data_IF_464340426172
#
_entry.id   IF_464340426172
#
_cell.length_a   1.000
_cell.length_b   1.000
_cell.length_c   1.000
_cell.angle_alpha   90.00
_cell.angle_beta   90.00
_cell.angle_gamma   90.00
#
_symmetry.space_group_name_H-M   'P 1'
#
loop_
_entity.id
_entity.type
_entity.pdbx_description
1 polymer ?
#
# COMPACT_ATOMS: atom_id res chain seq x y z
N UNK A 1 8.48 -8.71 15.97
CA UNK A 1 7.87 -7.37 16.08
C UNK A 1 6.24 -7.56 15.87
N UNK A 2 5.51 -7.63 16.87
CA UNK A 2 4.31 -8.50 16.20
C UNK A 2 3.11 -6.87 15.78
N UNK A 3 3.23 -6.72 14.62
CA UNK A 3 2.22 -5.80 14.15
C UNK A 3 1.00 -5.86 13.58
N UNK A 4 0.53 -5.50 12.96
CA UNK A 4 -1.13 -5.50 12.35
C UNK A 4 -0.50 -6.26 11.30
N UNK A 5 0.32 -6.20 10.72
CA UNK A 5 0.80 -6.98 9.26
C UNK A 5 0.90 -8.55 9.85
N UNK A 6 1.08 -8.84 10.63
CA UNK A 6 1.56 -10.22 11.35
C UNK A 6 0.39 -11.10 11.94
N UNK A 7 -0.62 -10.22 11.30
CA UNK A 7 -2.09 -11.43 11.68
C UNK A 7 -2.33 -12.45 11.11
N UNK A 8 -1.66 -12.70 10.28
CA UNK A 8 -1.58 -14.16 9.55
C UNK A 8 -1.09 -14.78 10.32
N UNK A 9 -0.41 -14.91 10.94
CA UNK A 9 0.61 -15.87 11.75
C UNK A 9 0.04 -15.76 12.96
N UNK A 10 -0.83 -15.22 13.37
CA UNK A 10 -1.66 -15.88 14.93
C UNK A 10 -2.68 -16.28 14.58
N UNK A 11 -2.69 -17.20 15.78
CA UNK A 11 -3.27 -18.23 16.22
C UNK A 11 -4.47 -17.47 16.98
N UNK A 12 -5.78 -18.20 16.05
CA UNK A 12 -7.06 -18.24 17.17
C UNK A 12 -8.02 -16.98 16.00
N UNK A 13 -7.28 -16.53 14.93
CA UNK A 13 -8.38 -15.93 13.75
C UNK A 13 -8.90 -17.23 13.20
N UNK A 14 -9.70 -16.57 12.65
CA UNK A 14 -10.89 -17.45 11.96
C UNK A 14 -9.70 -18.03 10.24
N UNK A 15 -10.03 -19.23 9.70
CA UNK A 15 -9.05 -19.61 8.89
C UNK A 15 -9.45 -18.56 7.46
N UNK A 16 -8.80 -17.96 6.68
CA UNK A 16 -9.07 -17.65 5.57
C UNK A 16 -9.79 -18.17 4.34
N UNK A 17 -10.56 -18.01 3.71
CA UNK A 17 -11.56 -18.52 2.74
C UNK A 17 -11.19 -17.93 1.36
N UNK A 18 -10.36 -18.09 0.77
CA UNK A 18 -10.24 -17.55 -0.54
C UNK A 18 -11.25 -17.77 -1.64
N UNK A 19 -11.88 -16.75 -2.63
CA UNK A 19 -13.53 -17.31 -3.61
C UNK A 19 -12.14 -17.71 -4.20
N UNK A 20 -13.05 -18.63 -4.79
CA UNK A 20 -12.82 -19.54 -6.09
C UNK A 20 -13.04 -18.31 -6.86
N UNK A 21 -12.04 -18.05 -7.90
CA UNK A 21 -11.83 -17.08 -9.10
C UNK A 21 -12.17 -15.74 -8.74
N UNK A 22 -11.59 -15.56 -7.68
CA UNK A 22 -11.23 -14.21 -7.01
C UNK A 22 -9.57 -13.79 -7.63
N UNK A 23 -10.42 -12.37 -8.38
CA UNK A 23 -9.63 -11.81 -9.18
C UNK A 23 -8.45 -11.17 -8.47
N UNK A 24 -7.07 -10.99 -9.27
CA UNK A 24 -6.10 -10.12 -8.68
C UNK A 24 -6.21 -8.85 -7.96
N UNK A 25 -7.06 -8.42 -9.26
CA UNK A 25 -6.88 -7.17 -8.73
C UNK A 25 -8.94 -6.77 -8.55
N UNK A 26 -9.63 -6.04 -7.84
CA UNK A 26 -11.02 -5.80 -7.70
C UNK A 26 -10.93 -4.49 -8.49
N UNK A 27 -10.51 -3.39 -8.33
CA UNK A 27 -10.67 -2.18 -8.77
C UNK A 27 -9.17 -2.04 -9.92
N UNK A 28 -9.50 -0.66 -11.26
CA UNK A 28 -8.47 -0.87 -12.02
C UNK A 28 -7.36 0.20 -11.32
N UNK A 29 -7.52 0.71 -10.19
CA UNK A 29 -6.79 1.41 -9.63
C UNK A 29 -5.70 0.71 -8.71
N UNK A 30 -6.06 -0.75 -8.39
CA UNK A 30 -5.48 -1.20 -7.83
C UNK A 30 -4.16 -1.98 -8.83
N UNK A 31 -4.47 -2.03 -10.33
CA UNK A 31 -3.34 -2.78 -10.82
C UNK A 31 -2.77 -1.78 -11.14
N UNK A 32 -3.30 -0.10 -10.90
CA UNK A 32 -2.01 1.27 -10.95
C UNK A 32 -0.99 0.74 -10.08
N UNK A 33 -1.62 0.87 -9.30
CA UNK A 33 -0.30 0.74 -7.78
C UNK A 33 -0.04 -0.47 -7.86
N UNK A 34 0.07 -0.83 -8.26
CA UNK A 34 0.98 -2.56 -8.23
C UNK A 34 1.98 -2.07 -9.48
N UNK A 35 1.52 -1.99 -10.45
CA UNK A 35 2.54 -1.49 -11.45
C UNK A 35 3.00 -0.45 -11.33
N UNK A 36 2.95 0.30 -10.14
CA UNK A 36 3.68 1.79 -9.90
C UNK A 36 5.35 0.95 -9.11
N UNK A 37 4.58 0.34 -8.14
CA UNK A 37 5.82 -0.23 -7.39
C UNK A 37 6.44 -1.14 -7.73
N UNK A 38 5.93 -1.90 -8.90
CA UNK A 38 7.25 -2.70 -9.53
C UNK A 38 8.14 -1.61 -10.73
N UNK A 39 7.50 -0.78 -11.36
CA UNK A 39 8.01 0.69 -11.79
C UNK A 39 9.44 0.76 -10.90
N UNK A 40 8.69 1.75 -9.72
CA UNK A 40 9.91 2.21 -8.66
C UNK A 40 10.92 1.09 -8.48
N UNK A 41 10.22 0.29 -7.87
CA UNK A 41 11.55 -1.07 -7.92
C UNK A 41 12.48 -1.41 -8.82
N UNK A 42 12.23 -1.64 -9.94
CA UNK A 42 13.12 -1.91 -11.20
C UNK A 42 13.62 -0.60 -11.68
N UNK A 43 13.83 0.84 -10.71
CA UNK A 43 14.64 2.24 -11.14
C UNK A 43 15.39 2.16 -9.88
N UNK A 44 14.86 1.32 -9.28
CA UNK A 44 16.54 1.35 -8.26
C UNK A 44 16.06 1.78 -6.97
N UNK A 45 15.21 2.55 -6.99
CA UNK A 45 15.22 4.04 -5.94
C UNK A 45 14.67 3.17 -4.75
N UNK A 46 14.21 2.21 -4.57
CA UNK A 46 14.15 1.39 -3.25
C UNK A 46 14.40 -0.33 -3.77
N UNK A 47 14.23 -0.63 -2.19
CA UNK A 47 14.36 -2.18 -2.08
C UNK A 47 12.96 -2.36 -2.01
N UNK A 48 12.43 -3.97 -2.31
CA UNK A 48 11.30 -4.63 -1.79
C UNK A 48 11.31 -4.41 0.00
N UNK A 49 12.43 -4.57 0.73
CA UNK A 49 12.39 -4.29 2.18
C UNK A 49 11.64 -3.47 2.55
N UNK A 50 12.28 -2.31 1.56
CA UNK A 50 12.38 -0.50 2.72
C UNK A 50 10.58 -0.74 1.76
N UNK A 51 10.12 -1.07 0.47
CA UNK A 51 8.40 -1.21 0.09
C UNK A 51 7.73 -1.74 1.50
N UNK A 52 7.67 -2.66 2.13
CA UNK A 52 7.91 -3.33 2.85
C UNK A 52 7.70 -2.69 4.61
N UNK A 53 8.63 -2.42 4.64
CA UNK A 53 8.89 -1.15 5.91
C UNK A 53 7.99 -0.27 5.73
N UNK A 54 7.87 0.50 4.71
CA UNK A 54 6.91 1.83 4.46
C UNK A 54 5.40 1.31 4.96
N UNK A 55 5.22 0.08 4.42
CA UNK A 55 3.86 -0.39 4.24
C UNK A 55 3.17 -0.80 6.15
N UNK A 56 4.37 -1.43 6.63
CA UNK A 56 4.51 -1.75 8.01
C UNK A 56 4.38 -0.33 8.67
N UNK A 57 4.58 0.93 8.26
CA UNK A 57 4.23 1.90 9.48
C UNK A 57 2.45 2.69 9.32
N UNK A 58 1.89 1.82 8.44
CA UNK A 58 0.61 2.27 9.08
C UNK A 58 -0.18 2.04 10.12
N UNK A 59 -0.80 2.54 10.85
CA UNK A 59 -1.16 2.86 11.95
C UNK A 59 -2.14 1.24 11.98
N UNK A 60 -1.78 0.47 12.87
CA UNK A 60 -2.43 -0.65 13.13
C UNK A 60 -4.20 -0.41 12.91
N UNK A 61 -4.94 -0.18 13.12
CA UNK A 61 -6.22 0.48 13.21
C UNK A 61 -6.89 0.81 11.73
N UNK A 62 -6.01 1.63 11.10
CA UNK A 62 -5.46 1.72 9.69
C UNK A 62 -5.39 0.64 8.77
N UNK A 63 -4.51 -0.16 9.34
CA UNK A 63 -3.98 -1.38 8.58
C UNK A 63 -5.24 -2.13 8.22
N UNK A 64 -5.79 -2.58 9.30
CA UNK A 64 -6.87 -3.62 9.31
C UNK A 64 -8.67 -3.09 8.98
N UNK A 65 -8.58 -1.45 8.91
CA UNK A 65 -9.53 -1.52 8.14
C UNK A 65 -9.68 -0.64 6.46
N UNK A 66 -8.20 -1.59 5.94
CA UNK A 66 -8.41 -0.79 4.40
C UNK A 66 -7.66 -1.89 3.78
N UNK A 67 -7.85 -2.55 2.58
CA UNK A 67 -7.69 -3.12 1.39
C UNK A 67 -5.60 -3.78 1.15
N UNK A 68 -5.44 -4.79 0.86
CA UNK A 68 -4.52 -5.26 0.49
C UNK A 68 -3.62 -3.68 -0.30
N UNK A 69 -4.37 -3.65 -1.20
CA UNK A 69 -3.91 -2.44 -1.97
C UNK A 69 -3.43 -1.08 -2.02
N UNK A 70 -4.52 -0.75 -0.57
CA UNK A 70 -4.46 0.32 -0.08
C UNK A 70 -3.09 0.53 0.89
N UNK A 71 -2.74 -0.67 1.71
CA UNK A 71 -1.19 -0.89 1.88
C UNK A 71 -0.31 -0.15 1.44
N UNK A 72 -0.30 -1.07 -0.39
CA UNK A 72 0.43 -0.37 -1.11
C UNK A 72 0.70 0.99 -1.51
N UNK A 73 -0.53 1.22 -1.58
CA UNK A 73 -0.42 2.81 -1.76
C UNK A 73 0.39 3.69 -0.53
N UNK A 74 -0.43 3.28 0.67
CA UNK A 74 0.07 3.93 1.64
C UNK A 74 1.67 4.06 1.67
N UNK A 75 2.41 2.61 1.57
CA UNK A 75 4.10 2.92 1.31
C UNK A 75 4.52 3.26 0.18
N UNK A 76 4.09 3.05 -0.66
CA UNK A 76 4.60 4.05 -2.37
C UNK A 76 4.12 5.39 -1.74
N UNK A 77 3.54 6.05 -1.58
CA UNK A 77 3.36 7.95 -0.90
C UNK A 77 4.33 7.89 0.04
N UNK A 78 4.32 7.09 1.18
CA UNK A 78 5.51 7.19 1.88
C UNK A 78 6.95 7.25 1.41
N UNK A 79 6.89 6.68 0.76
CA UNK A 79 8.46 6.93 -0.10
C UNK A 79 8.49 7.47 -1.28
N UNK A 80 8.21 7.86 -2.23
CA UNK A 80 7.99 9.16 -2.60
C UNK A 80 8.21 10.41 -1.83
N UNK A 81 7.49 10.68 -1.12
CA UNK A 81 7.65 12.26 -0.24
C UNK A 81 9.47 11.57 0.62
N UNK A 82 9.44 10.57 1.41
CA UNK A 82 10.05 10.38 2.10
C UNK A 82 12.12 10.43 0.79
N UNK A 83 11.75 10.16 -0.30
CA UNK A 83 12.46 10.30 -1.54
C UNK A 83 13.08 11.67 -1.95
N UNK A 84 11.92 12.22 -1.12
CA UNK A 84 12.17 13.82 -2.47
C UNK A 84 11.61 13.90 -3.42
N UNK A 85 10.69 12.98 -4.54
CA UNK A 85 10.46 12.45 -5.19
C UNK A 85 8.92 13.57 -5.41
N UNK A 86 8.45 13.88 -4.65
CA UNK A 86 6.92 14.81 -4.35
C UNK A 86 7.03 15.38 -2.90
N UNK A 87 6.26 16.16 -2.80
CA UNK A 87 5.79 16.62 -1.33
C UNK A 87 4.70 16.02 -0.75
N UNK A 88 4.19 16.18 0.86
CA UNK A 88 2.88 15.96 0.89
C UNK A 88 1.98 17.09 0.10
N UNK A 89 2.53 17.62 0.34
CA UNK A 89 1.49 19.03 0.03
C UNK A 89 1.01 19.38 -1.72
N UNK A 90 1.71 18.60 -2.30
CA UNK A 90 1.65 18.33 -3.42
C UNK A 90 0.88 17.35 -4.10
N UNK A 91 1.06 16.42 -3.34
CA UNK A 91 -0.10 14.73 -3.17
C UNK A 91 -1.47 15.69 -3.32
N UNK A 92 -1.77 15.88 -1.86
CA UNK A 92 -2.87 16.43 -1.10
C UNK A 92 -3.33 17.44 -2.39
N UNK A 93 -2.93 18.68 -2.94
CA UNK A 93 -3.19 19.54 -4.06
C UNK A 93 -3.63 18.86 -4.89
N UNK A 94 -3.18 17.99 -5.18
CA UNK A 94 -3.70 17.46 -6.65
C UNK A 94 -5.10 15.79 -6.68
N UNK A 95 -5.11 16.08 -5.40
CA UNK A 95 -6.21 14.71 -5.10
C UNK A 95 -7.14 15.79 -4.74
N UNK A 96 -7.18 17.19 -4.06
CA UNK A 96 -7.95 17.91 -3.80
C UNK A 96 -8.29 18.24 -5.28
N UNK A 97 -7.32 18.91 -6.16
CA UNK A 97 -8.08 19.66 -7.86
C UNK A 97 -8.91 18.29 -8.69
N UNK A 98 -8.17 16.91 -7.72
CA UNK A 98 -9.34 15.49 -8.88
C UNK A 98 -10.53 15.51 -8.19
N UNK A 99 -10.88 15.64 -7.07
CA UNK A 99 -11.95 15.74 -6.10
C UNK A 99 -12.77 16.65 -6.60
N UNK A 100 -12.33 17.81 -7.50
CA UNK A 100 -13.42 18.53 -7.81
C UNK A 100 -14.02 18.59 -9.22
N UNK A 101 -13.58 17.25 -10.37
CA UNK A 101 -14.17 17.05 -11.48
C UNK A 101 -15.45 16.67 -11.19
#
# INVERSE_FOLDING_TARGET
MNGAHDLGGMQGFDPINPENDEPVFHQDWERRIFALNLAMGAWGKWTIDMGRYAREQMPPAEYLATSYYEHWLFGLEKLVVEHGFLTQEEIESRVAALRKV
#
